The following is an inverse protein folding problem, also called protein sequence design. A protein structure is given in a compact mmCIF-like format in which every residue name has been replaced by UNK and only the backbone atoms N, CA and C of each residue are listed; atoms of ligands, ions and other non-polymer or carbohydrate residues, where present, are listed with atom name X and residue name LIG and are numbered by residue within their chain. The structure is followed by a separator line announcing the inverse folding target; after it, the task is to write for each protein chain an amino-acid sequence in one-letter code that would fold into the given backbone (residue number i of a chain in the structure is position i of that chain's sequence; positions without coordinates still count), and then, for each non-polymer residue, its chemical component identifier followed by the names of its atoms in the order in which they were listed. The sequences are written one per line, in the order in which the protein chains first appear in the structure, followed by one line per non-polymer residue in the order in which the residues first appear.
data_IF_869237004647
#
_entry.id   IF_869237004647
#
_cell.length_a   1.000
_cell.length_b   1.000
_cell.length_c   1.000
_cell.angle_alpha   90.00
_cell.angle_beta   90.00
_cell.angle_gamma   90.00
#
_symmetry.space_group_name_H-M   'P 1'
#
loop_
_entity.id
_entity.type
_entity.pdbx_description
1 polymer ?
#
# COMPACT_ATOMS: atom_id res chain seq x y z
N UNK A 1 -18.49 -11.58 -35.49
CA UNK A 1 -18.96 -10.79 -34.16
C UNK A 1 -18.41 -11.21 -32.84
N UNK A 2 -18.20 -13.03 -32.90
CA UNK A 2 -17.80 -13.53 -31.82
C UNK A 2 -16.17 -13.36 -31.46
N UNK A 3 -15.60 -13.32 -32.32
CA UNK A 3 -13.81 -13.19 -32.42
C UNK A 3 -13.57 -11.83 -32.14
N UNK A 4 -14.53 -11.18 -32.88
CA UNK A 4 -13.63 -9.99 -31.91
C UNK A 4 -13.97 -9.06 -30.78
N UNK A 5 -15.08 -9.61 -30.14
CA UNK A 5 -14.99 -9.44 -28.48
C UNK A 5 -14.31 -10.68 -27.72
N UNK A 6 -13.57 -11.70 -28.13
CA UNK A 6 -12.97 -12.62 -27.45
C UNK A 6 -11.82 -11.65 -27.69
N UNK A 7 -10.98 -11.05 -28.96
CA UNK A 7 -9.71 -10.57 -29.06
C UNK A 7 -9.86 -9.33 -27.65
N UNK A 8 -10.93 -8.56 -27.93
CA UNK A 8 -10.94 -7.55 -27.31
C UNK A 8 -10.87 -7.95 -25.24
N UNK A 9 -11.58 -8.97 -24.88
CA UNK A 9 -11.53 -9.22 -23.33
C UNK A 9 -10.26 -9.74 -23.23
N UNK A 10 -9.39 -10.24 -24.22
CA UNK A 10 -8.09 -11.05 -24.43
C UNK A 10 -7.17 -9.79 -23.78
N UNK A 11 -7.07 -8.60 -25.20
CA UNK A 11 -6.57 -7.56 -24.86
C UNK A 11 -6.38 -6.78 -23.60
N UNK A 12 -8.03 -6.90 -23.02
CA UNK A 12 -8.10 -6.38 -21.69
C UNK A 12 -7.69 -7.07 -20.76
N UNK A 13 -7.80 -8.21 -20.30
CA UNK A 13 -7.26 -8.92 -19.61
C UNK A 13 -5.61 -9.49 -19.37
N UNK A 14 -5.63 -8.79 -20.87
CA UNK A 14 -3.51 -8.44 -20.70
C UNK A 14 -3.07 -7.24 -20.11
N UNK A 15 -4.02 -6.20 -20.51
CA UNK A 15 -3.92 -5.07 -20.41
C UNK A 15 -3.89 -4.86 -18.62
N UNK A 16 -4.55 -5.08 -17.88
CA UNK A 16 -5.21 -5.39 -16.23
C UNK A 16 -3.79 -6.00 -15.76
N UNK A 17 -3.46 -7.61 -16.23
CA UNK A 17 -2.36 -8.14 -15.55
C UNK A 17 -1.25 -7.43 -15.63
N UNK A 18 -1.22 -6.97 -17.03
CA UNK A 18 0.15 -5.90 -17.20
C UNK A 18 0.32 -4.84 -16.27
N UNK A 19 -0.73 -3.73 -16.34
CA UNK A 19 -1.42 -2.76 -14.67
C UNK A 19 -1.26 -3.20 -14.06
N UNK A 20 -1.34 -4.80 -13.18
CA UNK A 20 -1.67 -5.10 -11.90
C UNK A 20 0.56 -5.04 -11.99
N UNK A 21 1.18 -6.22 -12.71
CA UNK A 21 2.26 -6.26 -12.46
C UNK A 21 3.00 -5.02 -12.30
N UNK A 22 2.77 -3.65 -13.14
CA UNK A 22 3.06 -2.41 -13.29
C UNK A 22 2.97 -1.44 -11.16
N UNK A 23 1.25 -1.92 -10.84
CA UNK A 23 1.05 -1.48 -9.90
C UNK A 23 2.23 -1.87 -8.62
N UNK A 24 2.20 -3.74 -8.65
CA UNK A 24 3.28 -4.31 -7.96
C UNK A 24 4.74 -3.96 -7.79
N UNK A 25 4.44 -3.07 -8.86
CA UNK A 25 6.21 -2.49 -9.72
C UNK A 25 6.53 -1.26 -9.03
N UNK A 26 5.53 -0.51 -9.52
CA UNK A 26 5.96 1.04 -8.92
C UNK A 26 5.09 1.39 -7.70
N UNK A 27 3.99 0.86 -6.98
CA UNK A 27 3.07 1.25 -5.87
C UNK A 27 2.99 1.01 -4.45
N UNK A 28 4.26 -0.13 -4.68
CA UNK A 28 4.64 -0.84 -3.18
C UNK A 28 5.84 0.25 -3.22
N UNK A 29 6.75 1.02 -3.81
CA UNK A 29 7.96 2.31 -3.64
C UNK A 29 6.82 3.46 -2.58
N UNK A 30 6.42 3.71 -3.11
CA UNK A 30 6.51 5.50 -2.88
C UNK A 30 5.77 5.48 -1.42
N UNK A 31 4.94 5.07 -0.66
CA UNK A 31 4.50 5.42 0.32
C UNK A 31 4.96 4.36 1.66
N UNK A 32 5.75 3.34 1.72
CA UNK A 32 6.10 1.96 2.23
C UNK A 32 8.05 2.72 2.37
N UNK A 33 8.39 3.36 1.02
CA UNK A 33 9.75 4.18 0.83
C UNK A 33 9.37 5.25 1.81
N UNK A 34 8.98 6.11 1.83
CA UNK A 34 8.63 7.18 2.92
C UNK A 34 8.75 7.25 4.04
N UNK A 35 8.08 6.19 4.58
CA UNK A 35 7.95 5.58 5.94
C UNK A 35 9.46 4.84 6.16
N UNK A 36 9.92 3.85 5.46
CA UNK A 36 11.22 3.85 5.77
C UNK A 36 12.62 4.43 6.04
N UNK A 37 12.35 5.50 4.56
CA UNK A 37 13.18 6.90 5.14
C UNK A 37 13.17 7.36 6.19
N UNK A 38 11.53 7.99 6.41
CA UNK A 38 11.37 8.54 7.89
C UNK A 38 12.17 7.77 9.03
N UNK A 39 12.13 6.33 9.41
CA UNK A 39 12.61 5.96 10.12
C UNK A 39 14.09 5.69 9.71
N UNK A 40 14.46 5.43 8.83
CA UNK A 40 16.21 5.73 8.62
C UNK A 40 16.62 6.98 9.04
N UNK A 41 16.51 7.94 8.90
CA UNK A 41 16.40 9.31 9.18
C UNK A 41 16.21 9.57 10.62
N UNK A 42 15.51 9.09 11.64
CA UNK A 42 15.09 9.58 12.08
C UNK A 42 16.13 8.44 13.58
N UNK A 43 15.80 7.40 13.07
CA UNK A 43 17.24 6.51 14.19
C UNK A 43 18.26 7.13 14.49
N UNK A 44 19.05 7.90 13.39
CA UNK A 44 20.29 8.51 13.23
C UNK A 44 20.14 9.98 14.39
N UNK A 45 19.03 10.57 14.70
CA UNK A 45 18.96 11.49 15.08
C UNK A 45 18.85 10.78 16.92
N UNK A 46 17.69 10.58 16.83
CA UNK A 46 17.57 9.66 18.26
C UNK A 46 18.59 9.52 18.87
N UNK A 47 19.53 8.82 18.41
CA UNK A 47 20.81 8.21 18.31
C UNK A 47 22.15 9.05 19.09
N UNK A 48 21.57 10.24 18.49
CA UNK A 48 22.87 11.62 18.48
C UNK A 48 22.85 11.97 20.16
N UNK A 49 24.10 12.40 20.87
CA UNK A 49 24.52 13.02 21.99
C UNK A 49 23.20 14.01 22.45
N UNK A 50 23.14 15.29 21.31
CA UNK A 50 21.89 16.23 21.69
C UNK A 50 20.70 15.45 22.23
N UNK A 51 20.42 14.33 21.47
CA UNK A 51 18.79 13.92 22.25
C UNK A 51 19.67 12.95 23.53
N UNK A 52 20.34 12.47 23.59
CA UNK A 52 20.81 11.75 25.06
C UNK A 52 21.09 13.02 26.15
N UNK A 53 21.54 13.69 26.07
CA UNK A 53 21.82 14.53 26.90
C UNK A 53 20.35 15.49 27.75
N UNK A 54 19.40 15.53 26.46
CA UNK A 54 17.96 16.63 26.72
C UNK A 54 16.75 15.60 26.53
N UNK A 55 17.22 13.91 26.96
CA UNK A 55 15.99 13.28 26.80
C UNK A 55 15.22 13.29 28.74
N UNK A 56 13.91 13.35 28.30
CA UNK A 56 13.00 13.40 29.17
C UNK A 56 12.25 12.49 28.95
N UNK A 57 11.46 11.49 29.71
CA UNK A 57 10.44 10.26 30.03
C UNK A 57 9.37 10.94 29.19
N UNK A 58 8.93 12.24 29.50
CA UNK A 58 7.64 12.73 28.19
C UNK A 58 8.44 12.80 26.42
N UNK A 59 9.77 12.75 26.34
CA UNK A 59 10.05 13.31 25.15
C UNK A 59 10.11 11.49 24.46
N UNK A 60 10.55 10.87 25.18
CA UNK A 60 10.88 9.44 25.15
C UNK A 60 9.66 8.78 24.73
N UNK A 61 8.10 8.83 25.06
CA UNK A 61 7.19 8.42 24.60
C UNK A 61 6.87 9.11 22.99
N UNK A 62 7.34 9.93 22.60
CA UNK A 62 7.12 10.61 21.35
C UNK A 62 7.88 9.60 20.28
N UNK A 63 8.82 9.62 21.03
CA UNK A 63 10.03 8.71 20.13
C UNK A 63 9.01 7.33 19.75
N UNK A 64 8.98 6.52 20.61
CA UNK A 64 8.02 5.18 20.71
C UNK A 64 6.40 5.39 19.37
N UNK A 65 5.98 6.49 19.78
CA UNK A 65 5.06 6.48 19.08
C UNK A 65 5.35 7.10 17.57
N UNK A 66 6.15 8.26 17.85
CA UNK A 66 7.25 8.17 15.95
C UNK A 66 7.38 6.71 15.65
N UNK A 67 8.16 5.76 15.95
CA UNK A 67 8.66 4.36 15.65
C UNK A 67 7.13 3.50 15.44
N UNK A 68 6.38 3.93 16.09
CA UNK A 68 5.11 2.54 15.90
C UNK A 68 4.30 2.96 14.81
N UNK A 69 4.17 4.71 15.10
CA UNK A 69 3.78 5.10 13.93
C UNK A 69 4.14 4.73 12.34
N UNK A 70 5.78 5.22 12.20
CA UNK A 70 5.65 4.58 10.79
C UNK A 70 6.03 3.51 10.56
N UNK A 71 6.31 2.46 11.68
CA UNK A 71 6.38 1.25 11.46
C UNK A 71 5.29 0.38 10.93
N UNK A 72 3.74 1.04 11.69
CA UNK A 72 2.63 0.86 10.94
C UNK A 72 2.44 0.73 9.88
N UNK A 73 2.18 2.10 9.66
CA UNK A 73 2.44 2.66 8.20
C UNK A 73 2.99 2.01 7.00
N UNK A 74 4.20 1.60 7.32
CA UNK A 74 5.08 0.87 6.61
C UNK A 74 4.17 -0.84 5.87
N UNK A 75 4.19 -1.14 7.22
CA UNK A 75 3.08 -2.62 7.30
C UNK A 75 1.55 -2.44 6.50
N UNK A 76 1.16 -1.45 6.43
CA UNK A 76 -0.74 -1.21 6.14
C UNK A 76 -0.61 -0.76 4.91
N UNK A 77 0.75 0.10 4.64
CA UNK A 77 0.78 0.59 3.24
C UNK A 77 1.29 -1.00 2.40
N UNK A 78 1.77 -1.72 2.89
CA UNK A 78 2.87 -3.07 1.92
C UNK A 78 1.35 -3.88 2.00
N UNK A 79 0.70 -3.92 3.00
CA UNK A 79 -0.92 -5.00 2.96
C UNK A 79 -1.43 -4.45 2.21
N UNK A 80 -2.19 -3.53 2.26
CA UNK A 80 -2.62 -2.63 1.27
C UNK A 80 -2.09 -3.45 -0.11
N UNK A 81 -1.37 -2.90 -0.86
CA UNK A 81 -0.68 -3.68 -1.68
C UNK A 81 -0.10 -4.77 -2.21
N UNK A 82 -0.30 -5.76 -1.59
CA UNK A 82 -0.59 -6.77 -1.73
C UNK A 82 -2.03 -7.42 -1.97
N UNK A 83 -2.54 -6.95 -1.14
CA UNK A 83 -4.37 -7.46 -1.23
C UNK A 83 -4.23 -6.32 -2.49
N UNK A 84 -4.51 -5.51 -3.28
CA UNK A 84 -4.57 -4.68 -4.35
C UNK A 84 -3.23 -5.42 -5.37
N UNK A 85 -2.86 -6.55 -5.57
CA UNK A 85 -1.69 -7.20 -6.55
C UNK A 85 -2.98 -8.59 -6.31
N UNK A 86 -3.45 -9.47 -5.38
CA UNK A 86 -3.84 -10.45 -5.43
C UNK A 86 -5.38 -9.88 -6.00
N UNK A 87 -6.04 -9.22 -5.48
CA UNK A 87 -7.61 -8.77 -6.22
C UNK A 87 -7.41 -8.38 -7.74
N UNK A 88 -6.31 -7.80 -7.83
CA UNK A 88 -6.13 -7.83 -9.46
C UNK A 88 -5.60 -9.01 -10.52
N UNK A 89 -5.12 -10.18 -9.71
CA UNK A 89 -4.70 -11.09 -10.12
C UNK A 89 -5.85 -11.90 -10.37
N UNK A 90 -6.51 -12.05 -9.17
CA UNK A 90 -7.95 -12.91 -9.66
C UNK A 90 -8.78 -12.22 -10.52
N UNK A 91 -8.89 -10.82 -10.60
CA UNK A 91 -9.75 -10.36 -11.80
C UNK A 91 -9.23 -11.03 -13.22
N UNK A 92 -7.76 -10.68 -13.37
CA UNK A 92 -7.04 -11.08 -14.68
C UNK A 92 -7.72 -12.86 -14.79
N UNK A 93 -7.53 -14.05 -14.10
CA UNK A 93 -7.69 -14.96 -14.29
C UNK A 93 -8.95 -15.16 -14.12
N UNK A 94 -10.15 -14.96 -13.62
CA UNK A 94 -11.60 -15.02 -13.65
C UNK A 94 -11.64 -14.01 -15.68
N UNK A 95 -11.07 -13.14 -16.03
CA UNK A 95 -11.49 -12.70 -17.07
C UNK A 95 -10.54 -13.33 -18.20
N UNK A 96 -9.87 -14.32 -18.04
CA UNK A 96 -9.24 -15.35 -18.69
C UNK A 96 -10.35 -16.90 -18.68
N UNK A 97 -10.55 -17.15 -17.63
CA UNK A 97 -11.45 -18.12 -17.55
C UNK A 97 -13.30 -17.79 -18.47
N UNK A 98 -13.41 -16.82 -18.15
CA UNK A 98 -14.95 -16.33 -19.44
C UNK A 98 -14.38 -16.29 -20.86
N UNK A 99 -13.01 -15.52 -20.96
CA UNK A 99 -12.75 -16.29 -22.41
C UNK A 99 -12.85 -17.45 -23.19
N UNK A 100 -12.09 -17.96 -22.14
CA UNK A 100 -11.85 -19.65 -22.31
C UNK A 100 -13.83 -20.35 -22.32
N UNK A 101 -14.45 -19.74 -21.80
CA UNK A 101 -15.78 -20.34 -21.70
C UNK A 101 -16.38 -19.89 -22.63
N UNK A 102 -16.29 -18.68 -23.25
CA UNK A 102 -17.07 -17.96 -24.30
C UNK A 102 -16.95 -18.57 -26.02
N UNK A 103 -15.14 -18.75 -26.11
CA UNK A 103 -14.46 -19.32 -26.59
C UNK A 103 -14.92 -21.25 -27.12
N UNK A 104 -15.74 -21.96 -25.81
CA UNK A 104 -16.15 -23.00 -25.96
C UNK A 104 -17.70 -22.91 -25.94
N UNK A 105 -18.36 -21.79 -26.75
CA UNK A 105 -19.71 -21.76 -26.41
C UNK A 105 -20.39 -22.27 -25.38
N UNK A 106 -19.76 -22.48 -24.22
CA UNK A 106 -20.79 -22.60 -23.14
C UNK A 106 -20.51 -21.31 -22.14
N UNK A 107 -21.50 -20.66 -22.29
CA UNK A 107 -21.84 -20.08 -20.76
C UNK A 107 -22.79 -18.43 -21.19
N UNK A 108 -23.74 -18.30 -20.51
CA UNK A 108 -24.97 -17.22 -20.11
C UNK A 108 -23.49 -16.68 -19.10
N UNK A 109 -23.15 -15.39 -19.22
CA UNK A 109 -22.34 -14.39 -18.70
C UNK A 109 -23.28 -14.00 -17.26
N UNK A 110 -23.22 -13.93 -16.31
CA UNK A 110 -24.04 -13.53 -14.95
C UNK A 110 -22.28 -12.63 -14.87
N UNK A 111 -22.46 -11.21 -15.34
CA UNK A 111 -21.60 -9.97 -14.61
C UNK A 111 -21.44 -9.99 -13.30
N UNK A 112 -20.05 -10.64 -13.10
CA UNK A 112 -19.91 -10.01 -11.55
C UNK A 112 -18.15 -9.26 -11.59
N UNK A 113 -18.94 -7.90 -11.46
CA UNK A 113 -17.94 -6.99 -11.81
C UNK A 113 -17.20 -6.89 -10.16
N UNK A 114 -16.12 -7.65 -9.97
CA UNK A 114 -15.38 -7.60 -8.65
C UNK A 114 -14.99 -6.16 -8.51
N UNK A 115 -15.34 -5.70 -7.64
CA UNK A 115 -15.65 -4.30 -7.31
C UNK A 115 -13.77 -4.25 -6.18
N UNK A 116 -13.34 -2.67 -6.60
CA UNK A 116 -12.21 -3.42 -5.72
C UNK A 116 -12.72 -2.90 -4.09
N UNK A 117 -11.96 -3.83 -3.50
CA UNK A 117 -12.94 -4.16 -1.63
C UNK A 117 -12.49 -2.87 -1.26
N UNK A 118 -13.76 -2.54 -0.30
CA UNK A 118 -13.61 -1.44 1.06
C UNK A 118 -12.18 -1.60 1.73
N UNK A 119 -11.86 -2.68 1.81
CA UNK A 119 -10.73 -2.93 2.92
C UNK A 119 -9.16 -2.99 2.25
N UNK A 120 -8.97 -2.54 1.20
CA UNK A 120 -7.78 -1.90 0.59
C UNK A 120 -7.85 -0.62 0.66
N UNK A 121 -8.88 0.21 0.70
CA UNK A 121 -8.84 1.61 0.37
C UNK A 121 -8.68 2.21 2.33
N UNK A 122 -9.59 1.14 3.43
CA UNK A 122 -9.31 2.06 4.84
C UNK A 122 -7.90 0.97 4.59
N UNK A 123 -7.16 0.25 4.70
CA UNK A 123 -5.89 -0.16 4.75
C UNK A 123 -4.82 0.86 4.22
N UNK A 124 -5.40 2.03 3.15
CA UNK A 124 -4.80 3.22 2.76
C UNK A 124 -4.68 4.27 3.29
N UNK A 125 -6.02 4.59 3.90
CA UNK A 125 -6.67 5.61 4.52
C UNK A 125 -5.56 5.31 6.02
N UNK A 126 -5.82 4.52 6.21
CA UNK A 126 -5.31 4.11 7.97
C UNK A 126 -3.72 4.50 8.03
N UNK A 127 -3.05 3.47 6.67
CA UNK A 127 -1.50 4.31 6.82
C UNK A 127 -0.53 5.57 6.45
N UNK A 128 -2.14 6.31 5.89
CA UNK A 128 -1.58 7.50 5.19
C UNK A 128 -1.57 8.19 7.28
N UNK A 129 -2.93 8.09 8.15
CA UNK A 129 -3.01 8.15 9.08
C UNK A 129 -1.82 8.36 10.06
N UNK A 130 -1.42 7.50 10.23
CA UNK A 130 -0.44 6.76 11.10
C UNK A 130 0.82 7.49 10.65
N UNK A 131 1.10 7.63 9.38
CA UNK A 131 2.46 7.92 8.60
C UNK A 131 2.27 10.03 8.79
N UNK A 132 0.88 10.83 9.16
CA UNK A 132 0.85 11.62 9.26
C UNK A 132 1.46 12.02 11.14
N UNK A 133 0.74 11.39 11.79
CA UNK A 133 0.83 10.98 13.74
C UNK A 133 2.14 10.84 13.85
N UNK A 134 3.17 9.81 12.75
CA UNK A 134 4.45 9.74 13.20
C UNK A 134 5.36 11.21 12.49
N UNK A 135 4.88 11.92 11.94
CA UNK A 135 5.25 13.26 11.55
C UNK A 135 4.90 14.46 12.48
N UNK A 136 4.34 14.39 13.32
CA UNK A 136 3.53 15.22 13.96
C UNK A 136 4.19 14.57 15.82
N UNK A 137 4.34 13.64 15.70
CA UNK A 137 5.18 13.12 17.07
C UNK A 137 6.76 13.46 17.07
N UNK A 138 7.18 13.28 15.80
CA UNK A 138 8.46 13.23 15.65
C UNK A 138 8.92 14.98 15.76
N UNK A 139 7.98 16.09 15.37
CA UNK A 139 8.20 17.22 15.28
C UNK A 139 8.12 18.00 17.20
N UNK A 140 6.80 17.11 17.50
CA UNK A 140 7.03 17.35 18.74
C UNK A 140 8.17 17.19 19.54
N UNK A 141 8.34 15.63 19.56
CA UNK A 141 9.85 15.19 19.89
C UNK A 141 10.97 16.26 19.86
N UNK A 142 11.44 16.62 18.56
CA UNK A 142 12.32 17.27 18.07
C UNK A 142 11.97 19.07 18.78
N UNK A 143 10.71 19.55 18.40
CA UNK A 143 10.67 20.92 19.36
C UNK A 143 10.97 20.76 21.06
N UNK A 144 11.04 19.42 21.48
CA UNK A 144 11.35 19.84 23.29
C UNK A 144 12.68 18.97 23.50
N UNK A 145 13.15 18.61 22.37
CA UNK A 145 14.92 18.14 22.75
C UNK A 145 15.86 19.40 22.14
N UNK A 146 15.35 20.00 21.14
CA UNK A 146 16.70 20.96 20.46
C UNK A 146 15.57 22.35 20.78
N UNK A 147 14.98 22.50 20.88
CA UNK A 147 14.25 24.21 21.26
C UNK A 147 14.22 24.37 22.94
#
# INVERSE_FOLDING_TARGET
MSTEIIENIEKQAKSDTEFARELRTKFFFHWAILSGAAITLFIPFVSSETVKNNITSCSELYIHITFVSFILSLVLSSLRNLVLAENVLKLGESKFLIANKIKNNTVNIGDKTVEPGSIQETLGYVAVILFIIGLISAYVFISKVIL
#
